data_IF_370210113435
#
_entry.id   IF_370210113435
#
_cell.length_a   1.000
_cell.length_b   1.000
_cell.length_c   1.000
_cell.angle_alpha   90.00
_cell.angle_beta   90.00
_cell.angle_gamma   90.00
#
_symmetry.space_group_name_H-M   'P 1'
#
loop_
_entity.id
_entity.type
_entity.pdbx_description
1 polymer ?
#
# COMPACT_ATOMS: atom_id res chain seq x y z
N UNK A 1 7.05 -5.98 6.30
CA UNK A 1 6.62 -4.75 7.10
C UNK A 1 4.66 -5.54 7.45
N UNK A 2 4.17 -4.96 7.76
CA UNK A 2 2.35 -5.06 7.98
C UNK A 2 1.77 -3.53 7.68
N UNK A 3 0.48 -3.52 7.63
CA UNK A 3 -0.48 -2.44 7.07
C UNK A 3 -1.56 -2.68 8.24
N UNK A 4 -2.41 -1.79 8.69
CA UNK A 4 -3.99 -2.20 8.94
C UNK A 4 -5.00 -2.66 7.83
N UNK A 5 -5.57 -4.02 8.40
CA UNK A 5 -6.57 -4.54 7.58
C UNK A 5 -7.48 -4.89 8.25
N UNK A 6 -8.70 -4.60 7.65
CA UNK A 6 -10.16 -4.92 8.44
C UNK A 6 -10.42 -6.41 8.49
N UNK A 7 -10.60 -6.84 9.19
CA UNK A 7 -10.52 -8.72 9.61
C UNK A 7 -11.88 -8.36 10.38
N UNK A 8 -12.73 -9.06 9.66
CA UNK A 8 -14.28 -8.85 10.57
C UNK A 8 -14.73 -7.44 11.11
N UNK A 9 -14.64 -7.28 12.23
CA UNK A 9 -15.60 -6.06 12.67
C UNK A 9 -14.25 -5.16 13.22
N UNK A 10 -12.93 -5.70 13.22
CA UNK A 10 -11.59 -5.44 13.98
C UNK A 10 -10.12 -5.26 12.98
N UNK A 11 -10.15 -3.95 13.31
CA UNK A 11 -8.47 -3.74 12.55
C UNK A 11 -7.47 -4.13 13.16
N UNK A 12 -6.70 -4.97 12.24
CA UNK A 12 -5.69 -5.89 12.54
C UNK A 12 -4.37 -5.74 11.84
N UNK A 13 -3.03 -5.87 12.01
CA UNK A 13 -2.03 -5.64 11.64
C UNK A 13 -1.88 -6.91 10.59
N UNK A 14 -1.71 -6.72 9.23
CA UNK A 14 -1.93 -8.12 8.16
C UNK A 14 -0.28 -7.95 7.57
N UNK A 15 0.59 -8.83 7.20
CA UNK A 15 1.74 -8.79 6.73
C UNK A 15 1.00 -8.66 4.76
N UNK A 16 2.05 -7.61 4.41
CA UNK A 16 2.21 -7.39 2.87
C UNK A 16 3.26 -6.86 2.13
N UNK A 17 3.11 -7.36 0.61
CA UNK A 17 3.96 -7.08 -0.24
C UNK A 17 3.54 -5.83 -1.38
N UNK A 18 4.65 -5.07 -1.55
CA UNK A 18 4.51 -4.24 -2.87
C UNK A 18 5.23 -4.86 -3.97
N UNK A 19 4.04 -4.93 -4.88
CA UNK A 19 5.20 -4.94 -6.87
C UNK A 19 4.88 -3.90 -7.14
N UNK A 20 5.87 -2.92 -7.34
CA UNK A 20 5.97 -1.54 -8.12
C UNK A 20 6.32 -2.63 -9.79
N UNK A 21 5.62 -1.62 -10.60
CA UNK A 21 6.28 -1.90 -12.13
C UNK A 21 7.31 -1.10 -12.80
N UNK A 22 8.06 -1.44 -13.51
CA UNK A 22 8.97 -0.90 -13.78
C UNK A 22 8.77 -0.83 -15.29
N UNK A 23 8.48 0.28 -16.40
CA UNK A 23 8.05 0.31 -17.48
C UNK A 23 9.73 0.82 -18.43
N UNK A 24 9.87 0.15 -19.30
CA UNK A 24 11.28 0.36 -19.79
C UNK A 24 10.82 0.29 -21.54
N UNK A 25 11.18 1.56 -22.34
CA UNK A 25 11.48 1.60 -23.30
C UNK A 25 12.66 2.54 -23.91
N UNK A 26 12.82 3.62 -24.31
CA UNK A 26 14.04 4.66 -24.73
C UNK A 26 14.94 4.90 -23.29
N UNK A 27 13.91 5.08 -22.34
CA UNK A 27 14.11 5.53 -20.93
C UNK A 27 13.21 4.58 -20.13
N UNK A 28 14.07 4.40 -19.13
CA UNK A 28 13.25 3.49 -17.37
C UNK A 28 12.43 4.24 -16.68
N UNK A 29 11.74 4.11 -16.29
CA UNK A 29 10.47 4.78 -15.36
C UNK A 29 10.19 3.78 -14.34
N UNK A 30 9.57 4.16 -13.14
CA UNK A 30 8.66 3.55 -12.47
C UNK A 30 7.08 3.88 -12.39
N UNK A 31 6.20 3.08 -12.27
CA UNK A 31 5.12 3.66 -12.18
C UNK A 31 4.81 4.35 -10.91
N UNK A 32 3.74 5.10 -10.50
CA UNK A 32 3.15 5.69 -9.66
C UNK A 32 2.37 4.78 -8.86
N UNK A 33 2.15 4.16 -8.49
CA UNK A 33 1.50 2.96 -8.15
C UNK A 33 2.00 1.52 -7.83
N UNK A 34 1.38 0.41 -7.93
CA UNK A 34 1.70 -0.69 -8.11
C UNK A 34 0.81 -1.97 -7.67
N UNK A 35 0.91 -2.79 -7.47
CA UNK A 35 -0.07 -4.35 -6.87
C UNK A 35 0.42 -4.23 -5.39
N UNK A 36 -0.54 -3.94 -4.31
CA UNK A 36 0.10 -3.90 -3.06
C UNK A 36 -0.90 -5.59 -2.44
N UNK A 37 0.22 -6.75 -2.23
CA UNK A 37 -1.09 -8.09 -1.77
C UNK A 37 -0.96 -8.00 -0.27
N UNK A 38 -2.26 -8.52 0.15
CA UNK A 38 -2.42 -8.96 1.93
C UNK A 38 -2.27 -9.85 2.32
N UNK A 39 -1.66 -10.81 3.01
CA UNK A 39 -2.11 -11.98 3.67
C UNK A 39 -3.32 -11.78 4.76
N UNK A 40 -4.51 -11.84 4.49
CA UNK A 40 -5.46 -11.88 5.64
C UNK A 40 -5.68 -12.88 6.36
N UNK A 41 -4.83 -13.87 5.92
CA UNK A 41 -4.53 -14.96 7.54
C UNK A 41 -3.86 -14.34 8.70
N UNK A 42 -4.02 -14.72 9.94
CA UNK A 42 -3.57 -13.68 10.55
C UNK A 42 -2.14 -14.72 10.93
N UNK A 43 -1.25 -13.28 11.19
CA UNK A 43 0.01 -14.45 10.98
C UNK A 43 1.10 -14.80 10.03
N UNK A 44 0.53 -14.75 8.70
CA UNK A 44 0.79 -15.82 7.36
C UNK A 44 1.48 -14.67 7.29
N UNK A 45 2.55 -15.28 6.11
CA UNK A 45 3.43 -14.14 4.77
C UNK A 45 2.90 -14.71 3.62
N UNK A 46 2.07 -15.88 3.17
CA UNK A 46 1.40 -15.49 2.28
C UNK A 46 0.53 -14.79 1.54
N UNK A 47 0.71 -14.19 0.77
CA UNK A 47 0.08 -13.48 -0.24
C UNK A 47 -1.11 -13.21 -1.31
N UNK A 48 -0.67 -14.88 -1.47
CA UNK A 48 -1.39 -15.64 -2.59
C UNK A 48 -2.89 -15.38 -2.63
N UNK A 49 -3.45 -15.24 -3.59
CA UNK A 49 -5.17 -14.98 -3.76
C UNK A 49 -5.75 -16.43 -3.61
N UNK A 50 -4.84 -17.50 -4.06
CA UNK A 50 -5.19 -18.67 -4.04
C UNK A 50 -5.17 -19.73 -2.25
N UNK A 51 -4.37 -18.83 -1.64
CA UNK A 51 -4.06 -19.19 0.04
C UNK A 51 -4.46 -18.26 0.87
N UNK A 52 -5.84 -17.32 0.48
CA UNK A 52 -6.75 -16.68 1.46
C UNK A 52 -5.99 -14.90 1.14
N UNK A 53 -4.84 -15.06 0.32
CA UNK A 53 -4.38 -13.38 -0.13
C UNK A 53 -5.26 -12.50 -0.29
N UNK A 54 -5.33 -11.51 -0.41
CA UNK A 54 -5.79 -10.31 -1.22
C UNK A 54 -5.02 -9.01 -1.93
N UNK A 55 -5.77 -8.14 -1.97
CA UNK A 55 -5.18 -6.97 -2.94
C UNK A 55 -5.53 -5.11 -1.83
N UNK A 56 -4.58 -4.51 -1.88
CA UNK A 56 -5.05 -3.31 -1.79
C UNK A 56 -4.79 -2.41 -2.54
N UNK A 57 -4.96 -0.78 -2.61
CA UNK A 57 -4.73 0.32 -3.67
C UNK A 57 -3.43 0.76 -3.01
N UNK A 58 -2.22 0.78 -4.08
CA UNK A 58 -1.36 1.55 -3.25
C UNK A 58 -1.00 3.15 -3.99
N UNK A 59 -1.62 4.09 -2.68
CA UNK A 59 -0.84 5.82 -2.86
C UNK A 59 0.34 5.62 -2.73
N UNK A 60 0.29 6.82 -4.01
CA UNK A 60 1.87 7.56 -3.80
C UNK A 60 1.31 8.84 -3.50
N UNK A 61 1.91 9.18 -2.46
CA UNK A 61 1.35 10.78 -1.97
C UNK A 61 2.26 11.87 -2.48
N UNK A 62 2.97 12.74 -2.96
CA UNK A 62 3.62 14.06 -3.10
C UNK A 62 3.28 14.53 -1.89
N UNK A 63 4.11 14.94 -1.20
CA UNK A 63 3.86 15.70 0.27
C UNK A 63 4.44 16.99 -0.16
N UNK A 64 4.97 17.70 -1.02
CA UNK A 64 5.40 18.94 -1.35
C UNK A 64 4.65 19.97 -2.27
N UNK A 65 3.91 18.65 -3.30
CA UNK A 65 2.69 19.31 -3.83
C UNK A 65 1.21 19.99 -3.26
N UNK A 66 1.28 18.63 -2.40
CA UNK A 66 0.10 18.79 -1.55
C UNK A 66 -0.44 20.88 -1.28
N UNK A 67 -1.29 21.25 -1.20
CA UNK A 67 -1.77 22.45 -1.07
C UNK A 67 -1.48 22.36 0.91
N UNK A 68 -0.87 23.16 0.90
CA UNK A 68 -0.72 23.47 2.67
C UNK A 68 -2.15 24.08 2.88
N UNK A 69 -2.57 23.17 3.98
CA UNK A 69 -3.75 23.44 4.69
C UNK A 69 -3.57 24.28 5.47
N UNK A 70 -4.18 25.92 5.08
CA UNK A 70 -3.97 27.19 5.79
C UNK A 70 -4.58 26.76 7.56
N UNK A 71 -3.54 26.75 8.45
CA UNK A 71 -3.96 26.07 9.46
C UNK A 71 -3.37 26.29 10.64
N UNK A 72 -2.40 25.30 11.14
CA UNK A 72 -1.09 24.92 11.43
C UNK A 72 -0.07 26.41 11.40
N UNK A 73 -0.93 27.23 11.95
CA UNK A 73 -0.10 28.63 13.11
C UNK A 73 -0.96 29.00 13.99
N UNK A 74 -0.82 28.20 15.66
CA UNK A 74 -0.49 28.93 16.32
C UNK A 74 -0.43 27.51 17.49
N UNK A 75 1.10 28.06 17.78
CA UNK A 75 1.63 27.72 18.97
C UNK A 75 3.22 27.17 19.00
#
# INVERSE_FOLDING_TARGET
STTPTLCGDNVEPRHVDLRPFILQGSESSVTMGGLTRVALVKGSLVVNSSQGGGSKDTWIVDLESSPKVAGDTAE
#
